data_IF_789252028597
#
_entry.id   IF_789252028597
#
_cell.length_a   1.000
_cell.length_b   1.000
_cell.length_c   1.000
_cell.angle_alpha   90.00
_cell.angle_beta   90.00
_cell.angle_gamma   90.00
#
_symmetry.space_group_name_H-M   'P 1'
#
loop_
_entity.id
_entity.type
_entity.pdbx_description
1 polymer ?
#
# COMPACT_ATOMS: atom_id res chain seq x y z
N UNK A 1 6.13 -14.33 -7.09
CA UNK A 1 7.58 -13.93 -6.16
C UNK A 1 7.10 -12.70 -5.05
N UNK A 2 7.54 -12.93 -4.01
CA UNK A 2 6.87 -11.53 -2.83
C UNK A 2 8.82 -11.17 -2.75
N UNK A 3 8.66 -9.75 -2.75
CA UNK A 3 9.45 -8.79 -2.55
C UNK A 3 8.56 -7.97 -1.14
N UNK A 4 9.73 -8.56 -0.07
CA UNK A 4 9.44 -7.96 0.94
C UNK A 4 10.61 -6.70 1.41
N UNK A 5 9.77 -5.32 2.14
CA UNK A 5 10.22 -4.01 2.14
C UNK A 5 10.63 -3.65 3.88
N UNK A 6 11.31 -3.14 3.91
CA UNK A 6 12.29 -2.49 5.15
C UNK A 6 11.97 -1.33 5.26
N UNK A 7 10.92 -0.73 5.19
CA UNK A 7 10.87 0.69 5.75
C UNK A 7 10.99 1.07 7.27
N UNK A 8 11.23 0.66 8.17
CA UNK A 8 11.90 0.98 9.78
C UNK A 8 13.55 1.27 9.06
N UNK A 9 14.31 0.64 8.61
CA UNK A 9 15.87 0.90 8.10
C UNK A 9 15.72 2.46 7.01
N UNK A 10 15.05 2.51 6.25
CA UNK A 10 15.05 2.69 4.83
C UNK A 10 14.77 4.03 5.07
N UNK A 11 13.45 4.28 5.72
CA UNK A 11 13.12 5.26 5.69
C UNK A 11 13.73 6.60 6.68
N UNK A 12 13.73 7.68 5.78
CA UNK A 12 14.01 9.04 6.85
C UNK A 12 12.91 9.54 8.02
N UNK A 13 12.94 10.47 8.58
CA UNK A 13 12.02 11.18 9.51
C UNK A 13 11.21 11.45 9.19
N UNK A 14 9.89 11.44 10.14
CA UNK A 14 8.51 11.80 9.97
C UNK A 14 8.87 13.83 9.60
N UNK A 15 8.43 14.11 8.48
CA UNK A 15 8.48 15.55 8.54
C UNK A 15 7.50 15.69 8.09
N UNK A 16 6.92 17.19 7.32
CA UNK A 16 5.44 17.72 7.03
C UNK A 16 5.58 16.42 5.09
N UNK A 17 6.45 16.35 4.66
CA UNK A 17 6.41 15.18 4.01
C UNK A 17 6.15 15.99 2.48
N UNK A 18 6.56 17.40 2.27
CA UNK A 18 6.42 18.19 1.12
C UNK A 18 8.06 18.60 0.45
N UNK A 19 8.78 17.84 0.57
CA UNK A 19 10.34 17.97 -0.15
C UNK A 19 9.71 18.01 -1.45
N UNK A 20 10.38 18.50 -2.48
CA UNK A 20 10.58 18.85 -4.11
C UNK A 20 11.34 17.75 -4.59
N UNK A 21 12.62 17.38 -4.00
CA UNK A 21 13.30 16.42 -4.31
C UNK A 21 13.66 15.18 -3.81
N UNK A 22 14.13 14.36 -4.38
CA UNK A 22 14.41 13.11 -3.21
C UNK A 22 15.84 13.55 -2.41
N UNK A 23 15.65 13.19 -1.01
CA UNK A 23 17.15 13.77 0.17
C UNK A 23 16.70 12.49 1.47
N UNK A 24 17.16 12.29 2.23
CA UNK A 24 17.46 12.25 3.02
C UNK A 24 15.88 11.90 4.05
N UNK A 25 15.14 12.85 3.96
CA UNK A 25 13.92 13.18 4.41
C UNK A 25 12.75 12.85 3.66
N UNK A 26 12.68 12.27 2.49
CA UNK A 26 11.75 12.46 1.63
C UNK A 26 11.91 10.70 1.32
N UNK A 27 13.23 9.83 2.21
CA UNK A 27 13.12 8.91 1.92
C UNK A 27 12.31 8.15 2.00
N UNK A 28 11.75 6.94 1.77
CA UNK A 28 10.53 5.63 2.34
C UNK A 28 11.37 4.77 1.85
N UNK A 29 12.06 4.20 1.20
CA UNK A 29 12.78 2.88 0.44
C UNK A 29 14.03 3.48 0.52
N UNK A 30 14.58 4.70 0.62
CA UNK A 30 15.87 5.01 0.28
C UNK A 30 16.32 4.08 -0.74
N UNK A 31 17.62 4.68 -1.21
CA UNK A 31 17.69 4.46 -2.68
C UNK A 31 18.74 2.94 -3.12
N UNK A 32 19.18 2.75 -2.17
CA UNK A 32 19.98 1.30 -2.27
C UNK A 32 18.48 0.33 -2.59
N UNK A 33 17.38 0.24 -1.80
CA UNK A 33 16.25 -0.48 -1.65
C UNK A 33 15.76 -0.07 -2.83
N UNK A 34 15.12 1.02 -2.86
CA UNK A 34 14.46 1.47 -4.12
C UNK A 34 15.09 0.95 -5.63
N UNK A 35 16.43 0.82 -5.29
CA UNK A 35 17.52 0.33 -6.32
C UNK A 35 17.28 -0.65 -6.85
N UNK A 36 17.43 -1.70 -5.66
CA UNK A 36 17.51 -3.16 -5.71
C UNK A 36 15.74 -3.74 -6.32
N UNK A 37 14.64 -3.05 -5.54
CA UNK A 37 13.51 -3.61 -5.96
C UNK A 37 13.65 -3.54 -7.03
N UNK A 38 13.63 -2.35 -8.36
CA UNK A 38 13.37 -1.80 -9.58
C UNK A 38 14.10 -3.30 -10.16
N UNK A 39 15.50 -3.44 -9.65
CA UNK A 39 16.43 -4.84 -10.88
C UNK A 39 15.62 -6.05 -10.23
N UNK A 40 14.87 -6.05 -9.33
CA UNK A 40 14.86 -7.19 -8.83
C UNK A 40 13.47 -7.68 -9.29
N UNK A 41 12.49 -6.55 -9.48
CA UNK A 41 10.94 -6.91 -10.32
C UNK A 41 11.31 -6.82 -11.88
N UNK A 42 12.49 -6.08 -12.67
CA UNK A 42 12.94 -5.98 -14.11
C UNK A 42 12.90 -7.51 -14.38
N UNK A 43 13.67 -8.38 -13.18
CA UNK A 43 14.42 -9.58 -13.85
C UNK A 43 13.43 -10.78 -13.25
N UNK A 44 12.13 -10.68 -12.66
CA UNK A 44 11.39 -11.38 -12.27
C UNK A 44 10.86 -11.78 -13.14
N UNK A 45 10.59 -13.42 -13.10
CA UNK A 45 10.05 -14.10 -14.79
C UNK A 45 8.65 -14.76 -13.89
N UNK A 46 8.23 -14.38 -12.67
CA UNK A 46 7.10 -14.79 -11.79
C UNK A 46 5.49 -14.31 -12.51
N UNK A 47 5.24 -14.78 -13.02
CA UNK A 47 3.26 -14.20 -13.01
C UNK A 47 2.96 -13.13 -11.92
N UNK A 48 2.95 -13.31 -11.13
CA UNK A 48 2.52 -12.51 -9.68
C UNK A 48 3.86 -11.83 -8.66
N UNK A 49 3.90 -10.35 -9.00
CA UNK A 49 5.12 -9.85 -8.42
C UNK A 49 4.22 -8.82 -6.88
N UNK A 50 4.32 -9.42 -5.86
CA UNK A 50 3.94 -9.13 -4.57
C UNK A 50 4.54 -8.18 -4.08
N UNK A 51 4.24 -7.12 -3.70
CA UNK A 51 5.28 -6.53 -2.65
C UNK A 51 4.67 -6.05 -1.47
N UNK A 52 4.87 -6.67 -0.59
CA UNK A 52 4.79 -6.80 1.27
C UNK A 52 5.41 -5.46 1.42
N UNK A 53 5.02 -4.37 2.11
CA UNK A 53 5.12 -3.28 2.59
C UNK A 53 4.50 -2.86 4.24
N UNK A 54 5.32 -2.16 4.93
CA UNK A 54 4.72 -2.00 6.81
C UNK A 54 3.66 -0.86 5.87
N UNK A 55 4.11 0.19 5.30
CA UNK A 55 2.80 1.42 4.94
C UNK A 55 2.01 1.35 3.52
N UNK A 56 0.50 1.99 3.74
CA UNK A 56 0.01 2.37 2.78
C UNK A 56 0.22 2.97 1.71
N UNK A 57 0.14 2.67 0.50
CA UNK A 57 0.56 4.35 -0.03
C UNK A 57 -0.17 5.17 -0.42
N UNK A 58 -1.90 5.28 -0.08
CA UNK A 58 -2.61 6.23 -0.41
C UNK A 58 -3.21 7.16 0.82
N UNK A 59 -2.74 6.48 2.44
CA UNK A 59 -3.61 6.29 3.12
C UNK A 59 -2.73 7.30 3.99
N UNK A 60 -3.37 8.37 4.59
CA UNK A 60 -2.91 9.41 5.32
C UNK A 60 -3.08 9.11 6.46
N UNK A 61 -1.56 9.00 7.31
CA UNK A 61 -1.33 8.92 8.70
C UNK A 61 -0.58 9.99 9.65
N UNK A 62 -1.27 10.63 9.99
CA UNK A 62 -0.78 12.21 10.78
C UNK A 62 0.36 12.04 12.10
N UNK A 63 1.20 12.14 11.92
CA UNK A 63 2.74 12.14 13.34
C UNK A 63 1.98 13.99 14.01
N UNK A 64 1.95 13.48 15.12
CA UNK A 64 1.53 15.36 15.82
C UNK A 64 2.61 15.70 15.88
N UNK A 65 2.83 17.87 15.87
CA UNK A 65 1.43 18.20 15.21
C UNK A 65 1.53 18.34 14.02
N UNK A 66 2.70 18.44 13.08
CA UNK A 66 2.54 18.83 11.70
C UNK A 66 3.17 17.42 10.55
N UNK A 67 3.17 16.54 11.09
CA UNK A 67 4.48 15.28 10.06
C UNK A 67 3.90 14.62 9.95
N UNK A 68 3.90 13.43 9.07
CA UNK A 68 3.40 12.20 8.71
C UNK A 68 4.04 10.99 9.05
N UNK A 69 3.94 10.26 9.28
CA UNK A 69 4.23 8.54 9.51
C UNK A 69 3.14 7.83 8.16
N UNK A 70 3.72 8.24 7.08
CA UNK A 70 3.16 7.79 5.91
C UNK A 70 3.78 8.06 4.31
N UNK A 71 3.17 7.31 3.76
CA UNK A 71 4.00 7.42 2.32
C UNK A 71 2.90 8.86 1.72
N UNK A 72 1.68 9.15 2.36
CA UNK A 72 1.07 9.94 1.74
C UNK A 72 1.00 11.55 2.18
N UNK A 73 1.07 12.52 1.60
CA UNK A 73 1.45 13.60 2.77
C UNK A 73 -0.07 14.89 2.52
N UNK A 74 -1.20 14.07 1.85
CA UNK A 74 -2.40 15.23 2.24
C UNK A 74 -2.79 16.26 1.12
N UNK A 75 -1.42 16.42 0.58
CA UNK A 75 -1.56 17.71 -0.66
C UNK A 75 -2.63 17.32 -1.49
N UNK A 76 -2.74 16.22 -2.15
CA UNK A 76 -3.85 16.14 -3.11
C UNK A 76 -3.22 16.38 -4.63
N UNK A 77 -1.74 16.52 -4.59
CA UNK A 77 -1.32 17.05 -5.86
C UNK A 77 -0.23 16.00 -6.32
N UNK A 78 0.63 16.84 -7.04
CA UNK A 78 1.58 16.20 -7.81
C UNK A 78 2.58 15.53 -6.88
N UNK A 79 3.30 14.82 -6.74
CA UNK A 79 4.19 13.67 -5.55
C UNK A 79 4.74 14.74 -4.92
N UNK A 80 5.06 14.80 -3.55
CA UNK A 80 5.93 15.22 -2.84
C UNK A 80 6.29 14.09 -1.73
N UNK A 81 7.51 14.60 -1.02
CA UNK A 81 8.34 14.44 -0.19
C UNK A 81 8.23 12.48 -0.31
N UNK A 82 7.94 12.13 0.53
CA UNK A 82 8.16 9.84 0.12
C UNK A 82 7.40 9.94 -0.89
N UNK A 83 6.50 10.00 -1.31
CA UNK A 83 5.80 10.16 -2.59
C UNK A 83 6.48 10.05 -4.02
N UNK A 84 7.44 10.59 -3.69
CA UNK A 84 8.24 10.92 -5.60
C UNK A 84 9.14 9.39 -5.23
N UNK A 85 9.91 9.05 -4.42
CA UNK A 85 9.98 7.06 -4.41
C UNK A 85 9.37 6.59 -4.95
N UNK A 86 8.11 6.47 -4.68
CA UNK A 86 7.13 5.58 -4.94
C UNK A 86 6.58 5.94 -6.61
N UNK A 87 6.15 7.37 -6.83
CA UNK A 87 5.88 7.74 -8.32
C UNK A 87 7.65 7.40 -9.25
N UNK A 88 8.31 7.59 -8.95
CA UNK A 88 9.76 6.99 -9.40
C UNK A 88 9.85 5.70 -9.59
N UNK A 89 9.43 4.46 -8.75
CA UNK A 89 9.47 3.20 -9.19
C UNK A 89 8.15 2.68 -9.77
N UNK A 90 7.09 3.66 -9.30
CA UNK A 90 5.89 3.30 -10.26
C UNK A 90 6.15 3.64 -11.68
N UNK A 91 6.34 4.45 -12.26
CA UNK A 91 7.24 5.05 -13.34
C UNK A 91 8.07 4.12 -14.31
N UNK A 92 9.33 3.51 -13.23
CA UNK A 92 9.80 2.45 -13.72
C UNK A 92 9.13 1.39 -14.11
N UNK A 93 8.60 0.74 -13.43
CA UNK A 93 7.66 -0.72 -13.42
C UNK A 93 6.99 -0.27 -14.54
N UNK A 94 6.11 0.14 -14.80
CA UNK A 94 5.51 1.45 -16.14
C UNK A 94 6.05 0.80 -17.52
N UNK A 95 7.29 1.86 -17.34
CA UNK A 95 8.42 1.80 -18.41
C UNK A 95 9.06 0.53 -18.96
N UNK A 96 8.90 -0.48 -17.63
CA UNK A 96 9.86 -1.33 -18.20
C UNK A 96 9.04 -2.75 -18.26
N UNK A 97 8.17 -2.12 -18.47
CA UNK A 97 6.30 -3.29 -18.39
C UNK A 97 6.51 -4.48 -17.31
N UNK A 98 6.54 -4.01 -16.30
CA UNK A 98 6.39 -4.91 -14.99
C UNK A 98 5.27 -4.86 -14.82
N UNK A 99 4.48 -6.20 -14.83
CA UNK A 99 3.22 -6.67 -14.95
C UNK A 99 2.73 -7.07 -13.66
N UNK A 100 1.00 -7.50 -13.21
CA UNK A 100 0.52 -8.35 -12.29
C UNK A 100 1.61 -8.03 -11.24
N UNK A 101 1.33 -6.53 -10.55
CA UNK A 101 1.94 -6.10 -9.17
C UNK A 101 0.59 -6.25 -8.36
N UNK A 102 0.57 -6.24 -7.25
CA UNK A 102 0.11 -6.35 -5.97
C UNK A 102 0.64 -5.68 -4.68
N UNK A 103 0.24 -4.67 -3.89
CA UNK A 103 0.60 -4.58 -2.71
C UNK A 103 0.13 -5.16 -1.26
N UNK A 104 0.34 -5.77 -0.25
CA UNK A 104 0.24 -6.17 0.84
C UNK A 104 1.12 -4.96 1.92
N UNK A 105 0.00 -4.49 2.74
CA UNK A 105 0.50 -3.64 3.38
C UNK A 105 -0.51 -3.61 4.58
N UNK A 106 -0.09 -2.78 5.87
CA UNK A 106 -0.42 -3.27 7.02
C UNK A 106 -0.41 -1.76 7.68
N UNK A 107 -0.10 -1.60 9.19
CA UNK A 107 0.12 -0.45 9.75
C UNK A 107 -1.04 0.36 10.40
N UNK A 108 -2.11 0.39 9.60
CA UNK A 108 -3.43 1.25 10.20
C UNK A 108 -4.36 0.72 10.70
N UNK A 109 -4.10 -0.64 11.55
CA UNK A 109 -4.79 -0.99 11.89
C UNK A 109 -6.54 -1.21 11.91
N UNK A 110 -6.43 -1.67 10.49
CA UNK A 110 -7.83 -1.91 9.79
C UNK A 110 -7.56 -3.06 8.47
N UNK A 111 -8.37 -3.90 8.23
CA UNK A 111 -8.39 -4.56 6.91
C UNK A 111 -9.04 -3.51 5.87
N UNK A 112 -8.43 -3.22 4.90
CA UNK A 112 -9.02 -2.23 3.71
C UNK A 112 -8.74 -3.26 2.59
N UNK A 113 -9.38 -2.51 1.23
CA UNK A 113 -8.72 -2.88 -0.24
C UNK A 113 -8.78 -1.77 -1.08
N UNK A 114 -7.48 -1.62 -1.75
CA UNK A 114 -7.48 -0.08 -2.84
C UNK A 114 -7.56 -0.54 -3.78
N UNK A 115 -7.74 0.88 -4.63
CA UNK A 115 -7.75 0.10 -6.39
C UNK A 115 -7.27 1.55 -6.64
N UNK A 116 -6.19 1.60 -7.35
CA UNK A 116 -5.27 2.30 -7.42
C UNK A 116 -5.53 2.28 -9.17
N UNK A 117 -5.65 3.86 -9.50
CA UNK A 117 -6.45 4.16 -11.14
C UNK A 117 -5.19 5.16 -11.56
N UNK A 118 -4.67 5.51 -12.28
CA UNK A 118 -4.04 6.60 -13.27
C UNK A 118 -4.93 7.62 -13.88
N UNK A 119 -6.48 7.11 -13.96
CA UNK A 119 -7.22 7.85 -14.42
C UNK A 119 -8.02 8.76 -13.21
N UNK A 120 -7.57 8.44 -12.30
CA UNK A 120 -8.11 9.11 -11.13
C UNK A 120 -7.19 10.19 -10.08
N UNK A 121 -5.91 9.78 -10.68
CA UNK A 121 -4.98 10.26 -10.02
C UNK A 121 -3.88 11.28 -10.60
N UNK A 122 -3.39 12.13 -9.31
CA UNK A 122 -2.61 13.39 -10.22
C UNK A 122 -1.29 13.40 -10.87
N UNK A 123 -0.73 12.26 -10.19
CA UNK A 123 0.51 11.19 -10.90
C UNK A 123 -0.02 10.14 -12.33
N UNK A 124 0.12 10.06 -13.23
CA UNK A 124 -0.79 9.03 -14.10
C UNK A 124 0.25 7.97 -14.92
N UNK A 125 1.71 8.79 -14.46
CA UNK A 125 2.68 7.51 -14.81
C UNK A 125 2.84 6.28 -14.15
N UNK A 126 1.53 6.18 -14.40
CA UNK A 126 1.54 3.89 -13.76
C UNK A 126 0.87 3.28 -14.06
N UNK A 127 0.69 2.05 -14.12
CA UNK A 127 -0.27 1.20 -14.85
C UNK A 127 -1.01 0.96 -13.40
N UNK A 128 -2.54 0.73 -13.66
CA UNK A 128 -3.34 0.44 -12.43
C UNK A 128 -3.12 -0.66 -11.39
N UNK A 129 -3.15 -0.66 -10.32
CA UNK A 129 -2.45 -1.91 -9.00
C UNK A 129 -3.57 -1.61 -7.92
N UNK A 130 -3.52 -2.97 -7.34
CA UNK A 130 -4.56 -3.25 -5.96
C UNK A 130 -3.42 -3.04 -4.92
N UNK A 131 -4.06 -3.04 -3.85
CA UNK A 131 -3.41 -2.93 -2.59
C UNK A 131 -4.04 -3.37 -1.28
N UNK A 132 -3.92 -4.48 -0.52
CA UNK A 132 -4.93 -4.96 0.32
C UNK A 132 -4.15 -4.72 2.07
N UNK A 133 -4.69 -4.02 2.52
CA UNK A 133 -4.56 -3.91 3.86
C UNK A 133 -4.72 -4.73 4.76
N UNK A 134 -3.94 -4.98 5.95
CA UNK A 134 -4.48 -6.75 6.81
C UNK A 134 -3.78 -6.04 7.77
N UNK A 135 -4.67 -6.07 9.40
CA UNK A 135 -4.31 -5.81 10.35
C UNK A 135 -5.30 -4.97 11.33
N UNK A 136 -5.33 -5.09 12.27
CA UNK A 136 -3.85 -5.65 13.30
C UNK A 136 -4.78 -6.96 13.53
N UNK A 137 -3.10 -7.74 14.28
CA UNK A 137 -3.84 -9.25 14.68
C UNK A 137 -3.81 -9.01 16.40
N UNK A 138 -3.29 -8.13 16.92
CA UNK A 138 -3.57 -8.22 18.06
C UNK A 138 -2.75 -6.53 19.31
N UNK A 139 -3.91 -5.33 18.13
CA UNK A 139 -3.35 -3.94 18.62
C UNK A 139 -4.99 -3.67 18.18
N UNK A 140 -5.02 -1.96 19.14
CA UNK A 140 -6.15 -1.32 18.92
C UNK A 140 -6.24 -1.10 17.58
N UNK A 141 -7.74 -1.09 17.35
CA UNK A 141 -8.22 -0.45 16.02
C UNK A 141 -8.56 0.85 15.58
N UNK A 142 -8.30 1.01 14.70
CA UNK A 142 -8.45 2.89 14.25
C UNK A 142 -9.03 2.71 13.03
N UNK A 143 -8.75 4.23 12.35
CA UNK A 143 -9.39 4.23 11.30
C UNK A 143 -10.65 5.54 11.06
N UNK A 144 -11.43 4.79 9.99
CA UNK A 144 -11.09 5.17 8.37
C UNK A 144 -9.77 6.53 8.69
N UNK A 145 -8.18 5.88 7.71
CA UNK A 145 -7.64 6.97 7.47
C UNK A 145 -8.29 7.86 6.18
N UNK A 146 -7.61 9.04 6.05
CA UNK A 146 -8.64 9.33 4.80
C UNK A 146 -7.26 9.04 3.52
N UNK A 147 -7.79 9.40 2.36
CA UNK A 147 -7.08 9.10 1.12
C UNK A 147 -6.60 10.20 1.00
N UNK A 148 -5.40 10.16 -0.23
CA UNK A 148 -4.32 11.17 -0.42
C UNK A 148 -4.28 10.87 -2.22
N UNK A 149 -4.93 11.76 -3.15
CA UNK A 149 -5.00 11.76 -4.35
C UNK A 149 -3.95 11.60 -5.22
N UNK A 150 -2.72 11.30 -4.85
CA UNK A 150 -1.26 12.03 -5.57
C UNK A 150 -1.09 10.31 -7.15
N UNK A 151 -1.76 9.47 -6.17
CA UNK A 151 -1.71 8.15 -6.39
C UNK A 151 -3.41 7.72 -7.32
N UNK A 152 -4.35 8.39 -7.05
CA UNK A 152 -5.80 7.74 -7.35
C UNK A 152 -6.39 6.82 -6.62
N UNK A 153 -6.06 6.64 -5.47
CA UNK A 153 -6.74 5.22 -4.94
C UNK A 153 -8.28 5.08 -4.69
N UNK A 154 -9.12 4.54 -4.92
CA UNK A 154 -10.59 4.20 -4.55
C UNK A 154 -10.73 3.19 -3.48
N UNK A 155 -11.43 3.12 -2.46
CA UNK A 155 -11.83 2.36 -1.41
C UNK A 155 -12.53 1.29 -2.05
N UNK A 156 -11.98 0.27 -1.99
CA UNK A 156 -12.84 -0.83 -2.62
C UNK A 156 -13.86 -2.08 -1.77
N UNK A 157 -13.22 -2.08 -0.68
CA UNK A 157 -13.80 -2.36 0.73
C UNK A 157 -12.96 -1.75 2.20
N UNK A 158 -13.82 -1.85 2.65
CA UNK A 158 -13.53 -1.52 4.27
C UNK A 158 -13.87 -1.94 5.21
N UNK A 159 -13.10 -2.62 6.20
CA UNK A 159 -14.08 -3.77 7.46
C UNK A 159 -14.34 -3.23 8.67
N UNK A 160 -14.25 -2.04 8.93
CA UNK A 160 -14.38 -1.07 10.39
C UNK A 160 -15.75 -0.32 10.14
N UNK A 161 -16.49 -0.29 10.98
CA UNK A 161 -17.94 -0.04 11.17
C UNK A 161 -18.11 1.69 10.82
N UNK A 162 -18.59 2.27 10.10
CA UNK A 162 -18.76 4.12 9.90
C UNK A 162 -19.34 4.35 11.27
N UNK A 163 -18.54 5.51 11.44
CA UNK A 163 -18.39 6.30 13.08
C UNK A 163 -17.78 5.69 14.15
N UNK A 164 -17.38 4.54 13.83
CA UNK A 164 -16.02 3.70 14.43
C UNK A 164 -15.40 4.66 15.24
N UNK A 165 -15.10 4.55 16.85
CA UNK A 165 -14.71 5.54 17.85
C UNK A 165 -13.07 4.74 17.58
N UNK A 166 -12.10 5.77 17.63
CA UNK A 166 -10.45 5.43 17.20
C UNK A 166 -10.18 3.98 18.56
N UNK A 167 -9.37 3.59 18.44
CA UNK A 167 -8.42 3.28 19.78
C UNK A 167 -9.37 1.94 20.13
N UNK A 168 -9.80 1.41 19.61
CA UNK A 168 -11.07 0.01 19.95
C UNK A 168 -9.77 -1.17 20.61
N UNK A 169 -9.87 -1.79 21.41
CA UNK A 169 -9.46 -2.37 22.20
C UNK A 169 -9.77 -4.17 21.48
N UNK A 170 -8.46 -4.99 21.49
CA UNK A 170 -8.65 -6.19 20.70
C UNK A 170 -10.41 -7.13 21.19
N UNK A 171 -10.47 -6.79 22.84
CA UNK A 171 -11.64 -7.43 22.78
C UNK A 171 -12.89 -7.13 22.27
N UNK A 172 -13.04 -5.59 21.72
CA UNK A 172 -13.62 -5.78 20.60
C UNK A 172 -14.01 -6.30 19.43
N UNK A 173 -13.25 -6.85 18.75
CA UNK A 173 -13.18 -8.26 17.79
C UNK A 173 -12.81 -7.85 16.61
N UNK A 174 -12.12 -6.71 16.51
CA UNK A 174 -11.99 -6.13 14.86
C UNK A 174 -10.58 -6.59 14.71
N UNK A 175 -10.22 -7.93 14.94
CA UNK A 175 -9.00 -8.05 14.18
C UNK A 175 -8.72 -8.80 12.80
N UNK A 176 -7.96 -8.22 12.07
CA UNK A 176 -8.36 -8.87 10.53
C UNK A 176 -7.01 -9.65 10.13
N UNK A 177 -6.67 -10.21 8.88
CA UNK A 177 -5.95 -10.71 8.48
C UNK A 177 -6.39 -11.41 6.68
N UNK A 178 -5.12 -11.23 6.17
CA UNK A 178 -5.11 -11.25 4.65
C UNK A 178 -4.34 -12.66 4.35
N UNK A 179 -4.93 -13.19 3.04
CA UNK A 179 -4.75 -14.83 2.64
C UNK A 179 -4.75 -14.06 0.90
N UNK A 180 -3.60 -14.45 0.29
CA UNK A 180 -3.23 -14.42 -1.11
C UNK A 180 -3.75 -16.05 -1.53
N UNK A 181 -4.10 -16.59 -2.42
CA UNK A 181 -4.05 -17.74 -3.27
C UNK A 181 -3.99 -17.87 -4.69
N UNK A 182 -2.73 -18.16 -5.82
CA UNK A 182 -2.65 -18.47 -7.21
C UNK A 182 -3.61 -19.52 -7.43
N UNK A 183 -3.98 -19.64 -8.40
CA UNK A 183 -4.58 -21.01 -9.23
C UNK A 183 -3.33 -21.30 -9.97
N UNK A 184 -2.78 -22.76 -9.68
CA UNK A 184 -1.99 -22.79 -10.52
C UNK A 184 -1.86 -23.09 -12.18
N UNK A 185 -3.25 -23.74 -12.49
CA UNK A 185 -3.60 -23.61 -14.09
C UNK A 185 -3.79 -22.33 -14.94
N UNK A 186 -4.74 -21.43 -14.10
CA UNK A 186 -4.94 -20.39 -14.58
C UNK A 186 -4.54 -19.44 -14.20
N UNK A 187 -4.16 -19.19 -13.42
CA UNK A 187 -2.81 -18.17 -12.28
C UNK A 187 -3.61 -17.10 -11.99
N UNK A 188 -4.77 -17.34 -12.07
CA UNK A 188 -5.52 -16.51 -11.56
C UNK A 188 -5.31 -16.04 -9.75
N UNK A 189 -5.04 -14.69 -9.45
CA UNK A 189 -4.90 -14.38 -8.05
C UNK A 189 -6.23 -14.10 -7.20
N UNK A 190 -6.50 -14.40 -6.37
CA UNK A 190 -7.39 -14.82 -5.29
C UNK A 190 -7.15 -13.85 -4.20
N UNK A 191 -7.31 -12.60 -3.92
CA UNK A 191 -6.90 -11.70 -2.02
C UNK A 191 -8.34 -12.16 -1.52
N UNK A 192 -8.21 -12.39 -0.47
CA UNK A 192 -9.29 -12.39 0.81
C UNK A 192 -8.79 -11.50 2.12
N UNK A 193 -10.18 -10.88 2.23
CA UNK A 193 -9.49 -10.12 4.07
C UNK A 193 -10.75 -11.07 4.87
N UNK A 194 -10.51 -11.49 6.28
CA UNK A 194 -10.71 -12.29 6.86
C UNK A 194 -10.79 -11.40 8.39
N UNK A 195 -11.71 -11.77 8.70
CA UNK A 195 -12.51 -11.45 10.44
C UNK A 195 -11.06 -11.93 11.70
N UNK A 196 -11.41 -12.26 12.45
CA UNK A 196 -11.20 -12.80 13.85
C UNK A 196 -11.33 -14.54 14.10
N UNK A 197 -12.63 -14.94 13.41
CA UNK A 197 -13.53 -16.04 13.47
C UNK A 197 -12.55 -16.69 12.04
N UNK A 198 -12.04 -15.83 10.98
CA UNK A 198 -11.60 -16.35 10.09
C UNK A 198 -12.79 -16.78 8.85
N UNK A 199 -14.14 -16.15 9.26
CA UNK A 199 -14.93 -15.68 7.84
C UNK A 199 -14.34 -14.58 6.77
N UNK A 200 -14.41 -14.28 5.92
CA UNK A 200 -14.53 -14.31 4.79
C UNK A 200 -14.93 -12.81 4.72
N UNK A 201 -14.40 -11.66 4.56
CA UNK A 201 -15.22 -10.22 4.65
C UNK A 201 -15.31 -9.78 3.41
N UNK A 202 -14.43 -9.88 2.29
CA UNK A 202 -13.91 -9.51 1.11
C UNK A 202 -13.11 -10.43 0.34
N UNK A 203 -13.22 -10.56 -1.13
CA UNK A 203 -12.66 -11.59 -2.32
C UNK A 203 -12.81 -10.67 -3.47
N UNK A 204 -11.62 -11.04 -4.07
CA UNK A 204 -11.07 -10.37 -5.74
C UNK A 204 -10.50 -11.41 -6.08
N UNK A 205 -10.77 -11.52 -7.49
CA UNK A 205 -10.06 -12.55 -8.26
C UNK A 205 -9.38 -11.69 -9.27
N UNK A 206 -8.09 -11.65 -9.56
CA UNK A 206 -7.35 -10.86 -10.83
C UNK A 206 -6.97 -12.19 -11.87
N UNK A 207 -7.14 -11.74 -12.75
CA UNK A 207 -6.46 -12.14 -14.31
C UNK A 207 -5.37 -11.72 -14.33
N UNK A 208 -4.31 -12.55 -14.26
CA UNK A 208 -3.08 -12.32 -15.07
C UNK A 208 -2.88 -11.43 -16.37
N UNK A 209 -2.47 -10.35 -16.42
CA UNK A 209 -2.05 -9.57 -17.80
C UNK A 209 -0.71 -10.57 -18.33
N UNK A 210 -1.15 -10.76 -19.43
CA UNK A 210 0.07 -11.64 -20.68
C UNK A 210 1.35 -10.77 -20.52
#
# INVERSE_FOLDING_TARGET
ELFALDLRKYRGPNTPNLQTTLDAESAILGPDQLAWLKRALRASGATWKIIASDLPLGLVVRDFPSDFEAVANANDGPPLGRELEIADLLADMKRSRVRNVIWLTADVHYAAAHHYDPARARFTNFDPFWEFVAGPLNAGTFGPNALDATFGPKVMYLAIPDGMKPNRPPSAGLQFFGSISVAARTRVLTARLHNLAGDVLYTVNLDPTP
#
